data_IF_893159059319
#
_entry.id   IF_893159059319
#
_cell.length_a   1.000
_cell.length_b   1.000
_cell.length_c   1.000
_cell.angle_alpha   90.00
_cell.angle_beta   90.00
_cell.angle_gamma   90.00
#
_symmetry.space_group_name_H-M   'P 1'
#
loop_
_entity.id
_entity.type
_entity.pdbx_description
1 polymer ?
#
# COMPACT_ATOMS: atom_id res chain seq x y z
N UNK A 1 -13.20 -20.87 -28.46
CA UNK A 1 -13.17 -20.52 -27.07
C UNK A 1 -14.12 -21.61 -26.22
N UNK A 2 -13.44 -22.50 -25.78
CA UNK A 2 -13.82 -24.13 -25.15
C UNK A 2 -14.64 -23.36 -23.57
N UNK A 3 -15.76 -24.23 -23.78
CA UNK A 3 -16.96 -23.39 -22.90
C UNK A 3 -16.17 -24.31 -21.20
N UNK A 4 -15.02 -24.90 -21.22
CA UNK A 4 -14.36 -25.20 -20.32
C UNK A 4 -13.60 -23.99 -19.76
N UNK A 5 -12.59 -23.42 -20.59
CA UNK A 5 -12.22 -22.44 -20.67
C UNK A 5 -12.62 -21.45 -19.73
N UNK A 6 -14.13 -20.85 -20.20
CA UNK A 6 -14.63 -20.18 -19.70
C UNK A 6 -15.56 -20.29 -18.53
N UNK A 7 -15.41 -21.45 -17.92
CA UNK A 7 -15.77 -21.66 -16.42
C UNK A 7 -14.56 -22.01 -15.32
N UNK A 8 -13.19 -22.37 -16.02
CA UNK A 8 -12.22 -21.89 -15.13
C UNK A 8 -11.52 -20.28 -15.08
N UNK A 9 -12.39 -19.68 -16.03
CA UNK A 9 -11.89 -18.05 -15.93
C UNK A 9 -12.85 -17.52 -14.80
N UNK A 10 -14.08 -18.33 -14.61
CA UNK A 10 -14.99 -17.87 -13.73
C UNK A 10 -14.60 -18.16 -12.35
N UNK A 11 -13.95 -19.41 -12.07
CA UNK A 11 -13.60 -19.71 -10.60
C UNK A 11 -12.44 -19.15 -10.21
N UNK A 12 -11.34 -18.81 -11.50
CA UNK A 12 -10.26 -18.07 -10.55
C UNK A 12 -10.55 -16.72 -10.60
N UNK A 13 -11.84 -15.87 -10.96
CA UNK A 13 -12.35 -14.88 -10.93
C UNK A 13 -12.46 -14.66 -8.74
N UNK A 14 -13.45 -15.78 -8.75
CA UNK A 14 -14.50 -16.14 -7.86
C UNK A 14 -13.15 -16.15 -6.72
N UNK A 15 -12.13 -16.88 -7.01
CA UNK A 15 -11.04 -17.02 -5.94
C UNK A 15 -9.69 -16.30 -5.62
N UNK A 16 -9.61 -15.30 -7.30
CA UNK A 16 -9.70 -13.59 -6.53
C UNK A 16 -10.11 -13.09 -5.59
N UNK A 17 -11.50 -12.91 -5.86
CA UNK A 17 -12.33 -12.17 -4.67
C UNK A 17 -12.47 -12.58 -3.63
N UNK A 18 -12.47 -14.44 -3.32
CA UNK A 18 -12.22 -14.53 -1.73
C UNK A 18 -10.82 -14.57 -1.07
N UNK A 19 -9.73 -14.21 -1.55
CA UNK A 19 -8.50 -13.65 -1.18
C UNK A 19 -8.56 -12.44 -0.81
N UNK A 20 -8.85 -11.72 -1.83
CA UNK A 20 -9.08 -10.40 -1.84
C UNK A 20 -9.47 -9.73 -0.09
N UNK A 21 -11.20 -10.46 0.12
CA UNK A 21 -11.66 -11.00 1.30
C UNK A 21 -10.95 -11.19 2.54
N UNK A 22 -10.07 -12.60 2.37
CA UNK A 22 -9.27 -12.92 3.25
C UNK A 22 -8.30 -12.05 3.97
N UNK A 23 -7.37 -11.10 3.20
CA UNK A 23 -6.11 -10.50 2.96
C UNK A 23 -7.31 -9.30 3.94
N UNK A 24 -8.07 -8.93 3.17
CA UNK A 24 -8.50 -7.39 4.15
C UNK A 24 -8.57 -8.32 5.79
N UNK A 25 -9.50 -9.24 6.30
CA UNK A 25 -9.48 -9.92 7.56
C UNK A 25 -8.48 -9.93 8.20
N UNK A 26 -7.58 -10.33 7.21
CA UNK A 26 -6.20 -10.19 8.50
C UNK A 26 -5.55 -8.94 8.81
N UNK A 27 -5.94 -8.27 8.19
CA UNK A 27 -5.62 -6.53 9.06
C UNK A 27 -6.27 -6.35 9.99
N UNK A 28 -7.18 -7.04 10.67
CA UNK A 28 -7.51 -6.26 11.54
C UNK A 28 -7.14 -6.90 12.71
N UNK A 29 -5.93 -6.60 13.38
CA UNK A 29 -5.59 -7.12 14.86
C UNK A 29 -5.76 -5.29 15.27
N UNK A 30 -6.75 -5.53 16.22
CA UNK A 30 -7.31 -4.34 17.02
C UNK A 30 -6.26 -3.67 17.48
N UNK A 31 -6.31 -2.44 17.41
CA UNK A 31 -5.45 -1.22 17.42
C UNK A 31 -5.41 -1.52 19.07
N UNK A 32 -4.19 -1.66 19.44
CA UNK A 32 -4.22 -1.27 21.25
C UNK A 32 -4.44 0.41 21.46
N UNK A 33 -5.11 0.61 22.86
CA UNK A 33 -5.34 1.81 23.28
C UNK A 33 -4.10 2.98 23.10
N UNK A 34 -3.26 2.47 23.18
CA UNK A 34 -1.84 3.16 23.10
C UNK A 34 -1.97 3.95 21.07
N UNK A 35 -1.96 2.73 20.78
CA UNK A 35 -1.79 2.89 19.41
C UNK A 35 -3.40 3.93 18.71
N UNK A 36 -4.24 3.63 18.77
CA UNK A 36 -5.58 4.28 19.20
C UNK A 36 -5.44 6.12 19.09
N UNK A 37 -4.82 6.19 20.30
CA UNK A 37 -4.01 7.44 21.03
C UNK A 37 -3.27 8.58 19.98
N UNK A 38 -2.57 7.41 19.75
CA UNK A 38 -1.48 7.86 19.28
C UNK A 38 -1.85 8.38 17.37
N UNK A 39 -2.34 7.38 16.87
CA UNK A 39 -3.23 7.88 15.74
C UNK A 39 -3.87 8.82 15.36
N UNK A 40 -4.90 9.37 16.66
CA UNK A 40 -5.67 10.74 16.47
C UNK A 40 -5.16 12.17 17.02
N UNK A 41 -4.13 11.71 17.94
CA UNK A 41 -2.97 12.84 17.96
C UNK A 41 -2.36 13.15 17.05
N UNK A 42 -1.87 12.24 16.16
CA UNK A 42 -1.16 12.37 14.91
C UNK A 42 -2.27 12.95 13.47
N UNK A 43 -3.20 12.21 13.63
CA UNK A 43 -4.04 13.22 12.81
C UNK A 43 -4.80 14.82 12.76
N UNK A 44 -4.68 14.84 14.37
CA UNK A 44 -4.89 16.13 14.82
C UNK A 44 -3.70 17.36 14.34
N UNK A 45 -2.50 16.69 15.11
CA UNK A 45 -0.80 17.68 15.23
C UNK A 45 -0.78 18.08 13.55
N UNK A 46 -1.44 16.88 12.14
CA UNK A 46 -1.15 17.05 11.44
C UNK A 46 -1.86 18.35 10.38
N UNK A 47 -2.72 18.55 11.29
CA UNK A 47 -3.81 19.44 10.25
C UNK A 47 -3.60 20.70 10.28
N UNK A 48 -4.07 21.75 9.30
CA UNK A 48 -4.11 23.07 9.17
C UNK A 48 -4.99 23.43 9.92
N UNK A 49 -6.15 23.21 10.97
CA UNK A 49 -6.95 23.18 11.36
C UNK A 49 -6.15 23.51 12.94
N UNK A 50 -5.66 22.76 13.27
CA UNK A 50 -4.71 22.21 14.89
C UNK A 50 -4.21 23.44 14.52
N UNK A 51 -3.46 24.30 13.58
CA UNK A 51 -2.46 25.49 13.90
C UNK A 51 -3.20 26.27 13.74
N UNK A 52 -4.09 26.72 12.92
CA UNK A 52 -5.19 28.20 13.32
C UNK A 52 -5.87 28.35 14.63
N UNK A 53 -6.22 27.04 15.16
CA UNK A 53 -6.84 27.22 16.60
C UNK A 53 -5.48 27.67 17.44
N UNK A 54 -4.72 26.88 17.69
CA UNK A 54 -3.71 26.63 18.73
C UNK A 54 -3.09 28.81 18.61
N UNK A 55 -2.36 28.79 16.99
CA UNK A 55 -1.98 30.35 17.05
C UNK A 55 -3.41 31.53 17.42
N UNK A 56 -4.58 31.11 17.22
CA UNK A 56 -5.68 31.87 17.73
C UNK A 56 -5.48 32.12 19.20
N UNK A 57 -5.52 31.11 20.00
CA UNK A 57 -5.65 30.55 21.55
C UNK A 57 -4.58 31.37 21.73
N UNK A 58 -3.09 31.66 21.42
CA UNK A 58 -2.10 32.40 21.59
C UNK A 58 -2.22 33.89 21.71
N UNK A 59 -3.53 34.26 20.16
CA UNK A 59 -3.40 35.36 20.41
C UNK A 59 -4.48 35.86 20.51
N UNK A 60 -5.40 35.32 20.88
CA UNK A 60 -6.68 36.21 22.24
C UNK A 60 -5.74 35.82 24.12
N UNK A 61 -4.59 34.78 24.45
CA UNK A 61 -4.00 34.86 25.41
C UNK A 61 -2.96 36.20 25.78
N UNK A 62 -2.45 36.60 24.52
CA UNK A 62 -1.83 37.72 24.92
C UNK A 62 -2.38 38.60 24.86
N UNK A 63 -3.56 39.04 23.84
CA UNK A 63 -4.47 40.48 23.51
C UNK A 63 -5.16 40.07 25.06
N UNK A 64 -5.75 39.54 25.92
CA UNK A 64 -6.39 39.71 27.42
C UNK A 64 -5.42 40.03 28.23
N UNK A 65 -3.57 39.23 27.79
CA UNK A 65 -3.09 40.02 28.83
C UNK A 65 -2.47 41.42 29.10
N UNK A 66 -2.25 41.72 27.52
CA UNK A 66 -1.90 42.95 27.01
C UNK A 66 -3.32 44.11 27.45
N UNK A 67 -4.66 43.66 27.40
CA UNK A 67 -5.46 44.67 27.57
C UNK A 67 -6.12 44.85 29.06
N UNK A 68 -4.96 44.15 30.46
CA UNK A 68 -5.00 44.07 31.18
C UNK A 68 -6.63 44.26 32.12
N UNK A 69 -7.71 43.21 31.51
CA UNK A 69 -8.52 43.95 32.31
C UNK A 69 -8.74 42.87 33.45
N UNK A 70 -7.82 42.11 33.64
CA UNK A 70 -7.72 41.54 34.96
C UNK A 70 -6.28 41.86 35.34
N UNK A 71 -5.84 42.56 36.19
CA UNK A 71 -4.51 42.41 37.16
C UNK A 71 -3.33 41.75 36.59
N UNK A 72 -2.36 42.10 35.82
CA UNK A 72 -1.33 41.80 35.61
C UNK A 72 -0.65 40.30 35.93
N UNK A 73 -1.46 39.10 35.35
CA UNK A 73 -1.62 37.99 36.06
C UNK A 73 -0.04 37.70 35.31
N UNK A 74 0.52 38.01 34.42
CA UNK A 74 2.26 37.46 33.72
C UNK A 74 2.88 38.70 32.78
N UNK A 75 3.25 39.67 33.61
CA UNK A 75 4.05 41.02 33.07
C UNK A 75 4.91 40.46 32.50
N UNK A 76 5.95 41.43 31.51
CA UNK A 76 6.67 41.24 30.29
C UNK A 76 8.00 40.67 31.06
N UNK A 77 8.75 39.40 30.47
CA UNK A 77 8.63 38.84 29.44
C UNK A 77 7.72 37.69 29.43
N UNK A 78 6.48 37.27 29.76
CA UNK A 78 5.41 36.35 29.93
C UNK A 78 5.79 35.10 30.08
N UNK A 79 6.21 34.45 31.46
CA UNK A 79 7.30 33.81 31.97
C UNK A 79 6.49 32.27 31.90
N UNK A 80 4.92 32.22 31.83
CA UNK A 80 4.23 31.23 32.04
C UNK A 80 3.72 30.62 31.24
N UNK A 81 3.89 31.97 29.62
CA UNK A 81 3.39 31.53 28.59
C UNK A 81 4.83 30.70 27.42
N UNK A 82 5.78 31.41 28.07
CA UNK A 82 6.90 30.60 27.79
C UNK A 82 7.03 29.07 28.33
N UNK A 83 6.78 28.82 29.63
CA UNK A 83 7.06 27.92 29.85
C UNK A 83 5.85 27.08 29.86
N UNK A 84 4.62 27.12 29.58
CA UNK A 84 3.38 26.21 28.65
C UNK A 84 3.97 25.99 27.52
N UNK A 85 4.67 26.65 26.46
CA UNK A 85 5.27 26.44 25.01
C UNK A 85 6.45 25.68 25.36
N UNK A 86 7.25 25.71 26.31
CA UNK A 86 8.51 24.81 26.34
C UNK A 86 8.51 23.16 26.77
N UNK A 87 7.02 23.01 27.60
CA UNK A 87 6.22 22.06 27.96
C UNK A 87 5.25 21.47 26.90
N UNK A 88 4.50 22.29 25.93
CA UNK A 88 4.10 21.62 24.64
C UNK A 88 4.94 21.11 23.70
N UNK A 89 5.93 21.61 23.25
CA UNK A 89 6.85 21.02 22.92
C UNK A 89 7.99 20.23 23.16
N UNK A 90 8.05 19.95 24.58
CA UNK A 90 8.98 18.72 24.85
C UNK A 90 7.63 17.45 25.09
N UNK A 91 6.32 17.77 25.17
CA UNK A 91 4.97 16.33 24.51
C UNK A 91 5.14 16.19 23.51
N UNK A 92 5.22 17.44 22.43
CA UNK A 92 4.80 17.33 20.74
C UNK A 92 5.96 16.03 20.55
N UNK A 93 7.42 16.25 21.04
CA UNK A 93 8.30 15.70 20.08
C UNK A 93 8.20 14.11 20.08
N UNK A 94 7.86 13.28 21.61
CA UNK A 94 7.54 12.39 21.64
C UNK A 94 6.62 11.77 20.65
N UNK A 95 5.68 12.45 21.29
CA UNK A 95 4.18 12.04 19.99
C UNK A 95 4.44 11.62 18.82
N UNK A 96 4.99 13.03 18.15
CA UNK A 96 5.56 12.94 16.69
C UNK A 96 6.08 11.73 16.48
N UNK A 97 6.99 11.06 17.00
CA UNK A 97 8.58 10.62 16.85
C UNK A 97 7.39 9.05 17.34
N UNK A 98 6.56 8.68 18.40
CA UNK A 98 5.18 7.78 18.27
C UNK A 98 4.83 7.46 17.11
N UNK A 99 4.16 8.55 16.66
CA UNK A 99 3.22 8.59 15.17
C UNK A 99 3.89 8.37 13.92
N UNK A 100 5.30 8.70 13.78
CA UNK A 100 6.65 8.33 12.75
C UNK A 100 6.89 6.88 12.63
N UNK A 101 6.97 6.76 14.06
CA UNK A 101 7.50 4.81 14.01
C UNK A 101 6.08 4.12 13.63
N UNK A 102 4.83 4.28 14.30
CA UNK A 102 3.90 3.42 13.97
C UNK A 102 3.54 3.98 12.08
N UNK A 103 3.80 4.73 11.50
CA UNK A 103 3.66 4.83 10.45
C UNK A 103 4.69 4.30 9.22
N UNK A 104 5.98 4.36 9.81
CA UNK A 104 6.88 3.56 9.30
C UNK A 104 6.60 1.57 9.03
N UNK A 105 6.30 1.35 10.08
CA UNK A 105 5.72 -0.26 10.80
C UNK A 105 4.82 -0.35 9.56
N UNK A 106 3.58 0.36 9.59
CA UNK A 106 2.65 0.34 8.20
C UNK A 106 3.41 0.28 7.35
N UNK A 107 4.08 1.17 6.34
CA UNK A 107 4.60 1.11 5.29
C UNK A 107 5.69 0.18 5.43
N UNK A 108 6.66 -0.33 5.74
CA UNK A 108 7.57 -1.64 6.13
C UNK A 108 6.37 -2.80 5.47
N UNK A 109 5.63 -3.06 6.72
CA UNK A 109 4.90 -4.12 6.49
C UNK A 109 4.00 -4.29 4.80
N UNK A 110 4.08 -3.17 4.35
CA UNK A 110 3.61 -2.69 2.68
C UNK A 110 4.28 -3.15 2.20
N UNK A 111 5.05 -2.71 2.13
CA UNK A 111 6.20 -2.67 1.21
C UNK A 111 7.12 -4.46 1.14
N UNK A 112 7.02 -5.14 2.16
CA UNK A 112 6.87 -6.34 2.66
C UNK A 112 6.34 -7.48 1.11
N UNK A 113 4.84 -6.92 1.70
CA UNK A 113 3.40 -7.50 1.10
C UNK A 113 3.92 -7.02 -0.63
N UNK A 114 4.12 -6.24 -0.86
CA UNK A 114 4.64 -5.16 -2.48
C UNK A 114 5.58 -6.37 -2.68
N UNK A 115 6.63 -6.44 -2.19
CA UNK A 115 7.61 -7.42 -2.61
C UNK A 115 7.29 -8.42 -2.92
N UNK A 116 6.22 -9.51 -1.53
CA UNK A 116 6.34 -10.65 -1.98
C UNK A 116 5.02 -11.18 -2.83
N UNK A 117 4.40 -10.41 -3.44
CA UNK A 117 3.73 -9.96 -4.45
C UNK A 117 4.35 -9.84 -5.84
N UNK A 118 4.98 -8.98 -6.16
CA UNK A 118 6.22 -9.01 -7.02
C UNK A 118 6.86 -10.30 -7.43
N UNK A 119 7.67 -10.49 -6.25
CA UNK A 119 8.03 -12.09 -7.12
C UNK A 119 7.64 -13.19 -7.53
N UNK A 120 5.97 -13.01 -6.73
CA UNK A 120 5.12 -14.04 -7.24
C UNK A 120 4.53 -13.76 -8.37
N UNK A 121 4.58 -12.45 -9.09
CA UNK A 121 3.90 -12.34 -10.01
C UNK A 121 5.10 -12.38 -10.74
N UNK A 122 6.73 -12.29 -10.86
CA UNK A 122 7.56 -12.49 -11.99
C UNK A 122 8.03 -14.26 -11.63
N UNK A 123 8.00 -14.88 -10.80
CA UNK A 123 7.49 -16.29 -11.19
C UNK A 123 6.22 -16.88 -11.71
N UNK A 124 5.09 -16.46 -11.79
CA UNK A 124 3.95 -16.57 -12.36
C UNK A 124 4.23 -15.88 -14.24
N UNK A 125 4.60 -15.09 -13.94
CA UNK A 125 5.57 -14.85 -15.62
C UNK A 125 6.66 -15.77 -16.22
N UNK A 126 7.59 -15.80 -15.67
CA UNK A 126 8.30 -17.34 -16.25
C UNK A 126 7.36 -18.24 -16.77
N UNK A 127 6.71 -19.43 -15.55
CA UNK A 127 6.34 -19.93 -15.86
C UNK A 127 5.13 -20.00 -17.18
N UNK A 128 4.60 -18.79 -17.36
CA UNK A 128 3.92 -19.19 -18.56
C UNK A 128 5.12 -18.43 -19.90
N UNK A 129 5.66 -18.02 -19.56
CA UNK A 129 7.19 -18.10 -21.00
C UNK A 129 7.32 -19.54 -21.07
N UNK A 130 7.54 -20.21 -20.02
CA UNK A 130 7.79 -21.80 -20.21
C UNK A 130 6.93 -22.69 -20.91
N UNK A 131 5.53 -22.17 -20.28
CA UNK A 131 4.40 -22.66 -21.31
C UNK A 131 4.35 -22.61 -23.10
N UNK A 132 4.59 -21.61 -23.14
CA UNK A 132 4.55 -20.95 -24.33
C UNK A 132 5.69 -21.27 -25.14
N UNK A 133 6.52 -21.25 -24.83
CA UNK A 133 7.78 -22.04 -25.01
C UNK A 133 7.58 -23.46 -25.69
N UNK A 134 6.86 -24.18 -24.98
CA UNK A 134 6.16 -25.61 -25.09
C UNK A 134 5.25 -25.72 -25.73
N UNK A 135 4.43 -25.06 -26.15
CA UNK A 135 3.39 -24.90 -26.82
C UNK A 135 3.77 -24.52 -28.54
N UNK A 136 5.05 -23.67 -28.33
CA UNK A 136 5.71 -23.30 -29.73
C UNK A 136 6.79 -24.16 -30.29
N UNK A 137 7.03 -25.05 -29.55
CA UNK A 137 7.83 -26.44 -30.32
C UNK A 137 7.28 -27.21 -30.51
N UNK A 138 6.05 -27.55 -29.63
CA UNK A 138 4.99 -28.30 -29.94
C UNK A 138 4.24 -28.40 -31.53
N UNK A 139 4.11 -26.60 -31.46
CA UNK A 139 3.53 -26.43 -32.85
C UNK A 139 4.51 -26.64 -34.01
N UNK A 140 5.55 -26.37 -33.83
CA UNK A 140 6.81 -26.56 -34.75
C UNK A 140 7.07 -27.71 -35.31
N UNK A 141 6.84 -28.43 -34.29
CA UNK A 141 7.17 -29.88 -34.86
C UNK A 141 6.26 -31.09 -35.71
N UNK A 142 4.50 -30.21 -35.06
CA UNK A 142 3.76 -30.52 -35.58
C UNK A 142 3.55 -30.36 -37.85
N UNK A 143 3.78 -29.28 -37.73
CA UNK A 143 3.96 -28.29 -38.72
C UNK A 143 5.39 -28.93 -39.62
N UNK A 144 6.63 -28.94 -39.45
CA UNK A 144 7.42 -29.81 -39.43
C UNK A 144 7.08 -31.26 -40.64
N UNK A 145 6.17 -32.03 -39.47
CA UNK A 145 6.00 -33.63 -39.72
C UNK A 145 4.59 -32.99 -41.30
N UNK A 146 4.59 -32.13 -41.04
CA UNK A 146 2.84 -32.28 -42.03
C UNK A 146 3.85 -31.79 -43.16
N UNK A 147 4.99 -30.99 -43.24
CA UNK A 147 5.85 -30.17 -44.33
C UNK A 147 6.19 -31.65 -44.88
N UNK A 148 6.92 -32.90 -44.26
CA UNK A 148 7.34 -33.99 -44.08
C UNK A 148 6.95 -35.18 -44.71
N UNK A 149 5.69 -34.84 -44.80
CA UNK A 149 4.37 -36.11 -45.07
C UNK A 149 4.42 -35.81 -46.41
N UNK A 150 4.20 -34.13 -46.49
CA UNK A 150 3.72 -33.85 -48.06
C UNK A 150 4.71 -34.25 -48.90
N UNK A 151 5.86 -33.64 -48.53
CA UNK A 151 7.02 -33.59 -49.52
C UNK A 151 7.21 -35.19 -49.51
N UNK A 152 6.95 -36.28 -48.91
CA UNK A 152 7.15 -37.69 -49.16
C UNK A 152 6.16 -38.01 -50.18
N UNK A 153 4.96 -37.38 -50.48
CA UNK A 153 3.68 -37.81 -50.93
C UNK A 153 4.53 -37.14 -52.46
N UNK A 154 4.42 -35.93 -52.80
CA UNK A 154 5.06 -35.47 -53.80
C UNK A 154 5.91 -36.35 -54.52
N UNK A 155 6.73 -36.65 -53.54
CA UNK A 155 8.44 -38.04 -54.40
C UNK A 155 7.60 -39.11 -54.74
N UNK A 156 6.68 -39.54 -53.98
CA UNK A 156 6.06 -40.90 -54.41
C UNK A 156 5.31 -41.04 -55.74
N UNK A 157 4.63 -39.69 -55.68
CA UNK A 157 3.67 -39.39 -56.96
C UNK A 157 5.19 -38.91 -58.51
N UNK A 158 5.75 -38.46 -58.28
CA UNK A 158 6.93 -37.64 -59.34
C UNK A 158 7.46 -39.28 -59.34
N UNK A 159 7.62 -40.34 -58.97
CA UNK A 159 8.48 -41.56 -59.00
C UNK A 159 7.34 -42.58 -59.91
N UNK A 160 6.26 -42.17 -59.78
CA UNK A 160 5.13 -43.05 -60.81
C UNK A 160 4.82 -42.49 -62.33
N UNK A 161 5.51 -41.44 -62.95
CA UNK A 161 5.25 -40.75 -63.58
C UNK A 161 6.87 -40.83 -64.59
#
# INVERSE_FOLDING_TARGET
MNPAEAKLLAELRDWRKTQRRQRSHKRADKPTRGQRIADQVAATMGSWRFIIIQSSALLVWVALNVTAYIRHWDPYPFILLNLALSFQAAYAAPFIMMSQNRQQDVDRKKAENDYRVNVKAELEIELLHQKIDQLRETEVLALTNAVQELSDLLRAERQRD
#
